data_IF_894486548940
#
_entry.id   IF_894486548940
#
_cell.length_a   1.000
_cell.length_b   1.000
_cell.length_c   1.000
_cell.angle_alpha   90.00
_cell.angle_beta   90.00
_cell.angle_gamma   90.00
#
_symmetry.space_group_name_H-M   'P 1'
#
loop_
_entity.id
_entity.type
_entity.pdbx_description
1 polymer ?
#
# COMPACT_ATOMS: atom_id res chain seq x y z
N UNK A 1 -3.83 -3.18 -5.66
CA UNK A 1 -4.05 -4.62 -4.77
C UNK A 1 -5.67 -4.60 -5.51
N UNK A 2 -6.41 -5.40 -6.01
CA UNK A 2 -7.56 -6.00 -6.22
C UNK A 2 -8.18 -7.02 -4.67
N UNK A 3 -8.96 -6.71 -4.53
CA UNK A 3 -9.63 -7.79 -2.74
C UNK A 3 -10.67 -7.97 -3.39
N UNK A 4 -10.84 -9.19 -3.62
CA UNK A 4 -12.14 -10.34 -3.13
C UNK A 4 -12.61 -10.54 -2.01
N UNK A 5 -13.25 -9.91 -1.34
CA UNK A 5 -13.81 -10.23 0.05
C UNK A 5 -15.01 -10.99 -0.06
N UNK A 6 -15.60 -12.14 0.49
CA UNK A 6 -16.83 -12.82 0.92
C UNK A 6 -18.05 -11.76 1.18
N UNK A 7 -19.21 -11.83 0.56
CA UNK A 7 -19.99 -10.95 0.84
C UNK A 7 -20.94 -11.30 2.19
N UNK A 8 -21.19 -10.34 2.72
CA UNK A 8 -22.24 -9.76 4.10
C UNK A 8 -20.48 -10.16 5.28
N UNK A 9 -19.24 -10.17 5.09
CA UNK A 9 -17.97 -10.09 5.79
C UNK A 9 -17.81 -8.74 6.16
N UNK A 10 -16.93 -8.44 7.73
CA UNK A 10 -16.78 -7.03 8.47
C UNK A 10 -15.23 -6.98 8.67
N UNK A 11 -14.94 -5.71 8.61
CA UNK A 11 -13.82 -5.55 9.35
C UNK A 11 -12.98 -4.93 8.34
N UNK A 12 -12.81 -4.94 7.20
CA UNK A 12 -12.22 -3.91 6.23
C UNK A 12 -12.55 -2.76 6.75
N UNK A 13 -11.61 -1.68 6.94
CA UNK A 13 -11.50 -0.18 6.99
C UNK A 13 -10.27 0.64 6.78
N UNK A 14 -11.08 1.82 6.06
CA UNK A 14 -10.01 2.39 5.48
C UNK A 14 -10.05 4.22 6.25
N UNK A 15 -8.65 4.71 6.50
CA UNK A 15 -8.62 5.85 7.20
C UNK A 15 -9.43 7.19 6.49
N UNK A 16 -10.30 7.58 6.61
CA UNK A 16 -10.86 8.45 6.52
C UNK A 16 -9.91 10.14 6.42
N UNK A 17 -10.00 10.66 5.31
CA UNK A 17 -8.81 12.00 4.93
C UNK A 17 -7.30 11.66 4.67
N UNK A 18 -7.46 9.94 4.17
CA UNK A 18 -5.90 10.05 4.00
C UNK A 18 -4.84 9.66 5.14
N UNK A 19 -3.40 9.43 4.92
CA UNK A 19 -2.67 9.36 6.20
C UNK A 19 -2.64 10.63 6.94
N UNK A 20 -3.05 10.02 8.54
CA UNK A 20 -2.67 10.81 9.62
C UNK A 20 -4.55 11.52 9.46
N UNK A 21 -5.54 10.75 8.87
CA UNK A 21 -7.15 11.42 8.57
C UNK A 21 -7.53 10.95 10.37
N UNK A 22 -9.09 11.66 10.29
CA UNK A 22 -9.64 11.15 12.31
C UNK A 22 -10.81 10.35 11.99
N UNK A 23 -10.48 9.17 11.90
CA UNK A 23 -11.18 8.33 11.93
C UNK A 23 -11.04 7.41 11.06
N UNK A 24 -11.84 5.84 10.96
CA UNK A 24 -12.08 4.83 9.96
C UNK A 24 -13.55 4.33 9.70
N UNK A 25 -13.39 4.26 8.28
CA UNK A 25 -14.61 3.98 7.45
C UNK A 25 -14.56 2.08 7.34
N UNK A 26 -15.76 2.03 7.54
CA UNK A 26 -16.09 0.46 6.95
C UNK A 26 -15.97 0.43 5.82
N UNK A 27 -15.54 -0.78 4.93
CA UNK A 27 -15.79 -0.90 3.49
C UNK A 27 -16.52 -2.42 3.38
N UNK A 28 -17.88 -2.40 3.35
CA UNK A 28 -18.76 -3.71 3.27
C UNK A 28 -18.31 -4.07 1.75
N UNK A 29 -18.03 -5.49 1.65
CA UNK A 29 -17.60 -5.99 0.39
C UNK A 29 -19.53 -6.06 -0.35
N UNK A 30 -19.12 -6.31 -1.66
CA UNK A 30 -20.42 -6.35 -2.60
C UNK A 30 -20.85 -7.27 -3.36
N UNK A 31 -21.32 -7.88 -3.73
CA UNK A 31 -21.20 -9.16 -4.19
C UNK A 31 -21.10 -8.87 -6.15
N UNK A 32 -19.99 -9.48 -6.86
CA UNK A 32 -19.49 -9.67 -7.74
C UNK A 32 -18.61 -8.26 -7.87
N UNK A 33 -17.91 -7.30 -7.27
CA UNK A 33 -17.20 -6.60 -7.26
C UNK A 33 -15.98 -6.59 -6.10
N UNK A 34 -14.79 -6.20 -6.91
CA UNK A 34 -13.68 -5.91 -6.20
C UNK A 34 -13.40 -4.42 -5.37
N UNK A 35 -12.82 -4.98 -4.37
CA UNK A 35 -11.97 -3.60 -3.80
C UNK A 35 -11.24 -3.29 -4.31
N UNK A 36 -10.92 -1.92 -4.83
CA UNK A 36 -9.58 -1.87 -5.48
C UNK A 36 -8.67 -0.46 -4.55
N UNK A 37 -7.63 -0.95 -3.70
CA UNK A 37 -6.47 -0.40 -3.37
C UNK A 37 -5.27 -0.14 -4.15
N UNK A 38 -5.35 1.30 -3.99
CA UNK A 38 -4.41 2.15 -4.39
C UNK A 38 -3.11 1.90 -3.43
N UNK A 39 -1.76 1.76 -3.80
CA UNK A 39 -0.47 1.69 -3.13
C UNK A 39 0.23 2.46 -3.60
N UNK A 40 1.39 2.41 -2.73
CA UNK A 40 2.03 3.45 -2.81
C UNK A 40 3.20 3.63 -4.02
N UNK A 41 3.30 2.78 -4.66
CA UNK A 41 3.89 2.83 -5.98
C UNK A 41 3.53 3.88 -6.80
N UNK A 42 1.96 3.25 -7.55
CA UNK A 42 0.85 4.12 -7.73
C UNK A 42 0.93 5.89 -7.10
N UNK A 43 0.57 5.47 -5.91
CA UNK A 43 0.72 7.20 -5.65
C UNK A 43 2.39 8.04 -6.35
N UNK A 44 3.38 6.98 -5.95
CA UNK A 44 4.57 7.78 -6.72
C UNK A 44 4.74 7.72 -7.44
N UNK A 45 4.08 6.94 -9.15
CA UNK A 45 4.12 7.36 -10.04
C UNK A 45 3.58 8.28 -10.94
N UNK A 46 2.43 9.20 -9.56
CA UNK A 46 1.21 9.89 -10.19
C UNK A 46 1.74 11.18 -9.66
N UNK A 47 2.98 10.63 -8.54
CA UNK A 47 3.43 12.23 -7.67
C UNK A 47 2.00 12.66 -6.89
N UNK A 48 1.85 11.61 -6.07
CA UNK A 48 0.21 12.04 -5.09
C UNK A 48 -0.51 12.38 -5.69
N UNK A 49 -1.36 12.24 -6.94
CA UNK A 49 -2.53 12.73 -7.20
C UNK A 49 -3.20 11.65 -7.53
N UNK A 50 -2.84 10.39 -7.59
CA UNK A 50 -3.70 9.45 -6.63
C UNK A 50 -2.86 8.77 -5.20
N UNK A 51 -3.82 8.37 -4.05
CA UNK A 51 -3.51 8.25 -2.79
C UNK A 51 -3.56 6.93 -2.41
N UNK A 52 -2.28 6.14 -2.08
CA UNK A 52 -2.35 5.12 -1.39
C UNK A 52 -3.59 5.25 -0.01
N UNK A 53 -4.39 4.41 0.07
CA UNK A 53 -5.29 4.70 1.19
C UNK A 53 -5.20 3.81 2.39
N UNK A 54 -4.32 4.15 3.76
CA UNK A 54 -4.20 3.65 4.73
C UNK A 54 -5.49 2.43 4.77
N UNK A 55 -4.95 1.46 5.26
CA UNK A 55 -6.15 0.61 5.20
C UNK A 55 -5.97 -0.52 6.68
N UNK A 56 -6.94 -1.35 7.29
CA UNK A 56 -6.79 -2.20 8.28
C UNK A 56 -7.93 -2.97 8.19
N UNK A 57 -7.48 -4.26 8.87
CA UNK A 57 -8.57 -5.24 8.99
C UNK A 57 -8.72 -5.20 11.21
N UNK A 58 -9.92 -4.72 11.56
CA UNK A 58 -10.23 -4.82 12.19
C UNK A 58 -11.57 -5.93 12.96
N UNK A 59 -11.44 -7.06 13.29
CA UNK A 59 -12.36 -8.01 14.00
C UNK A 59 -12.44 -7.90 15.31
N UNK A 60 -12.57 -6.37 16.07
CA UNK A 60 -12.82 -6.47 17.40
C UNK A 60 -14.39 -6.75 17.69
N UNK A 61 -14.96 -7.59 18.25
CA UNK A 61 -16.84 -8.30 18.91
C UNK A 61 -16.93 -9.27 17.51
N UNK A 62 -16.22 -9.57 16.35
CA UNK A 62 -16.12 -10.65 15.72
C UNK A 62 -15.79 -12.43 16.00
N UNK A 63 -16.89 -12.99 16.28
CA UNK A 63 -16.41 -14.50 16.30
C UNK A 63 -16.62 -14.97 14.72
N UNK A 64 -17.02 -14.44 13.60
CA UNK A 64 -17.42 -15.01 12.06
C UNK A 64 -16.02 -15.17 11.96
N UNK A 65 -15.86 -15.88 11.21
CA UNK A 65 -14.85 -16.63 10.32
C UNK A 65 -15.09 -15.46 8.92
N UNK A 66 -13.92 -15.05 8.27
CA UNK A 66 -14.09 -14.27 6.74
C UNK A 66 -12.88 -14.94 5.98
N UNK A 67 -13.43 -14.46 4.92
CA UNK A 67 -12.42 -15.34 3.84
C UNK A 67 -12.13 -14.05 2.75
N UNK A 68 -11.27 -13.20 3.14
CA UNK A 68 -10.53 -12.36 1.78
C UNK A 68 -9.10 -13.08 1.09
N UNK A 69 -9.25 -12.66 -0.70
CA UNK A 69 -8.55 -12.97 -1.36
C UNK A 69 -7.69 -11.62 -1.94
N UNK A 70 -6.84 -11.21 -1.62
CA UNK A 70 -6.15 -10.04 -2.05
C UNK A 70 -5.21 -10.25 -3.21
N UNK A 71 -5.37 -9.57 -4.10
CA UNK A 71 -4.59 -9.94 -5.69
C UNK A 71 -3.42 -8.79 -5.79
N UNK A 72 -2.47 -8.86 -5.84
CA UNK A 72 -1.24 -7.81 -5.88
C UNK A 72 -0.96 -7.93 -7.50
N UNK A 73 -1.16 -6.89 -8.18
CA UNK A 73 -0.70 -6.45 -9.42
C UNK A 73 0.78 -6.15 -9.37
N UNK A 74 1.81 -6.82 -9.16
CA UNK A 74 3.12 -6.64 -9.19
C UNK A 74 3.89 -6.02 -10.24
N UNK A 75 5.19 -5.29 -10.70
CA UNK A 75 5.78 -5.56 -12.09
C UNK A 75 6.50 -6.06 -11.42
N UNK A 76 7.70 -6.45 -12.56
CA UNK A 76 8.88 -7.42 -12.60
C UNK A 76 9.88 -7.08 -10.90
N UNK A 77 10.57 -7.98 -10.52
CA UNK A 77 11.43 -7.18 -9.47
C UNK A 77 12.44 -5.88 -9.75
N UNK A 78 13.14 -5.86 -11.34
CA UNK A 78 13.95 -5.10 -11.95
C UNK A 78 12.98 -3.97 -12.19
N UNK A 79 11.75 -4.20 -12.44
CA UNK A 79 11.03 -2.82 -13.18
C UNK A 79 11.34 -1.21 -12.29
N UNK A 80 11.73 -0.61 -13.06
CA UNK A 80 11.51 0.95 -12.22
C UNK A 80 10.20 1.79 -12.29
N UNK A 81 10.20 2.09 -11.52
CA UNK A 81 8.69 2.77 -10.76
C UNK A 81 8.57 4.22 -11.98
N UNK A 82 8.17 4.37 -13.18
CA UNK A 82 7.72 4.79 -13.98
C UNK A 82 7.24 6.60 -13.05
N UNK A 83 7.64 7.84 -13.72
CA UNK A 83 7.24 8.79 -13.55
C UNK A 83 5.90 9.13 -14.34
N UNK A 84 4.59 9.01 -14.00
CA UNK A 84 3.26 8.79 -15.23
C UNK A 84 3.12 10.77 -15.54
N UNK A 85 3.04 11.35 -16.77
CA UNK A 85 3.02 12.36 -17.64
C UNK A 85 1.27 12.34 -17.05
N UNK A 86 1.18 13.60 -16.23
CA UNK A 86 -0.18 13.69 -16.05
C UNK A 86 -0.95 14.58 -17.40
N UNK A 87 -2.11 14.96 -17.25
CA UNK A 87 -2.80 16.05 -17.92
C UNK A 87 -2.05 17.66 -16.92
N UNK A 88 -2.05 18.63 -17.51
CA UNK A 88 -2.17 19.85 -16.74
C UNK A 88 -2.99 19.95 -15.61
N UNK A 89 -4.16 19.83 -15.72
CA UNK A 89 -5.85 19.95 -15.10
C UNK A 89 -5.34 18.69 -13.67
N UNK A 90 -4.86 17.68 -14.30
CA UNK A 90 -4.52 16.91 -13.19
C UNK A 90 -3.40 16.43 -12.40
N UNK A 91 -2.07 17.45 -13.26
CA UNK A 91 -1.46 17.70 -12.72
C UNK A 91 -1.01 18.82 -11.41
N UNK A 92 -1.85 19.63 -12.01
CA UNK A 92 -2.54 20.95 -10.51
C UNK A 92 -3.09 20.52 -9.26
N UNK A 93 -3.80 19.33 -9.49
CA UNK A 93 -4.54 18.64 -8.51
C UNK A 93 -3.34 17.62 -7.66
N UNK A 94 -2.22 17.19 -8.15
CA UNK A 94 -1.25 16.71 -7.64
C UNK A 94 -0.57 17.42 -6.46
N UNK A 95 0.09 16.63 -4.85
CA UNK A 95 0.24 17.19 -4.02
C UNK A 95 1.59 17.38 -4.34
N UNK A 96 2.52 18.18 -4.46
CA UNK A 96 3.29 19.31 -4.47
C UNK A 96 4.43 18.16 -3.29
N UNK A 97 4.42 17.75 -2.56
CA UNK A 97 4.74 17.12 -1.31
C UNK A 97 5.29 15.81 -1.71
N UNK A 98 5.29 14.79 -2.52
CA UNK A 98 5.37 13.61 -2.46
C UNK A 98 6.69 13.62 -3.50
N UNK A 99 7.90 13.48 -2.58
CA UNK A 99 9.28 13.09 -3.06
C UNK A 99 9.13 11.52 -2.53
N UNK A 100 10.37 10.81 -3.68
CA UNK A 100 10.41 9.50 -2.99
C UNK A 100 10.79 8.94 -1.54
N UNK A 101 11.85 9.85 -1.02
CA UNK A 101 12.70 9.81 0.20
C UNK A 101 12.35 10.75 1.21
N UNK A 102 11.32 11.37 1.18
CA UNK A 102 11.07 11.99 2.34
C UNK A 102 10.66 11.48 3.95
N UNK A 103 10.41 10.52 3.93
CA UNK A 103 11.01 9.26 5.14
C UNK A 103 11.76 8.38 4.76
N UNK A 104 13.26 9.21 5.64
CA UNK A 104 14.38 8.34 6.01
C UNK A 104 14.16 7.15 6.52
N UNK A 105 12.82 6.66 7.26
CA UNK A 105 12.99 5.40 7.74
C UNK A 105 11.93 4.46 6.96
N UNK A 106 11.32 4.83 5.98
CA UNK A 106 10.73 4.26 4.92
C UNK A 106 10.25 4.52 3.55
N UNK A 107 11.20 5.01 3.26
CA UNK A 107 12.02 4.88 1.78
C UNK A 107 11.59 4.19 0.53
N UNK A 108 10.32 5.40 -0.27
CA UNK A 108 10.19 4.09 -2.06
C UNK A 108 11.45 4.67 -2.73
N UNK A 109 11.69 3.01 -3.42
CA UNK A 109 12.74 3.34 -4.04
C UNK A 109 12.16 2.73 -5.17
N UNK A 110 12.94 3.73 -6.55
CA UNK A 110 12.90 3.85 -7.91
C UNK A 110 12.43 2.37 -8.78
N UNK A 111 13.06 1.50 -7.74
CA UNK A 111 13.10 0.34 -8.36
C UNK A 111 12.61 -0.59 -7.21
N UNK A 112 11.04 -1.83 -8.41
CA UNK A 112 10.21 -2.06 -7.39
C UNK A 112 10.87 -3.19 -6.33
N UNK A 113 11.70 -4.32 -7.08
CA UNK A 113 12.13 -5.25 -6.19
C UNK A 113 12.64 -4.79 -4.60
N UNK A 114 13.23 -3.54 -4.76
CA UNK A 114 13.43 -3.21 -3.51
C UNK A 114 12.62 -2.73 -2.64
N UNK A 115 11.46 -2.00 -2.92
CA UNK A 115 10.38 -1.90 -2.45
C UNK A 115 10.24 -3.27 -1.47
N UNK A 116 9.81 -4.69 -2.81
CA UNK A 116 9.28 -5.35 -2.74
C UNK A 116 10.34 -6.31 -1.08
N UNK A 117 11.42 -6.10 -1.36
CA UNK A 117 12.22 -6.38 -0.65
C UNK A 117 12.00 -5.34 0.72
N UNK A 118 12.83 -4.32 1.19
CA UNK A 118 12.07 -3.70 2.38
C UNK A 118 10.39 -4.37 2.93
N UNK A 119 9.69 -4.14 2.10
CA UNK A 119 7.99 -4.96 2.65
C UNK A 119 8.29 -6.30 3.35
N UNK A 120 8.98 -7.17 2.51
CA UNK A 120 8.72 -8.40 3.15
C UNK A 120 9.88 -8.69 4.44
N UNK A 121 10.72 -7.92 4.60
CA UNK A 121 11.92 -8.19 6.05
C UNK A 121 11.14 -7.30 7.03
N UNK A 122 10.66 -6.23 6.99
CA UNK A 122 9.01 -5.70 7.60
C UNK A 122 7.83 -6.64 8.30
N UNK A 123 7.50 -7.80 7.05
CA UNK A 123 6.46 -8.57 7.52
C UNK A 123 6.89 -9.87 8.01
N UNK A 124 8.53 -10.39 8.02
CA UNK A 124 9.02 -11.46 8.46
C UNK A 124 9.75 -11.24 9.44
N UNK A 125 9.79 -10.23 10.81
CA UNK A 125 11.49 -10.06 11.31
C UNK A 125 11.88 -11.19 11.82
N UNK A 126 11.11 -12.04 12.43
CA UNK A 126 12.15 -13.42 12.62
C UNK A 126 12.32 -13.94 11.52
N UNK A 127 11.95 -14.41 10.65
CA UNK A 127 12.98 -15.22 9.47
C UNK A 127 13.79 -13.86 8.83
N UNK A 128 13.85 -12.53 9.07
CA UNK A 128 15.01 -11.64 8.40
C UNK A 128 16.15 -11.80 9.57
N UNK A 129 15.41 -11.81 10.85
CA UNK A 129 17.25 -12.05 11.68
C UNK A 129 17.33 -13.43 11.62
N UNK A 130 16.73 -14.80 11.16
CA UNK A 130 17.21 -15.67 11.91
C UNK A 130 18.56 -16.01 9.83
N UNK A 131 18.42 -15.26 9.11
CA UNK A 131 19.07 -15.30 7.83
C UNK A 131 20.48 -13.68 7.94
N UNK A 132 20.38 -12.80 9.54
CA UNK A 132 21.15 -12.02 9.30
C UNK A 132 21.29 -10.66 8.94
N UNK A 133 18.99 -10.37 8.20
CA UNK A 133 19.09 -9.40 8.00
C UNK A 133 18.47 -8.58 8.84
N UNK A 134 18.72 -7.11 8.68
CA UNK A 134 17.98 -6.02 10.24
C UNK A 134 17.28 -5.43 9.18
N UNK A 135 15.90 -4.84 9.70
CA UNK A 135 15.11 -3.60 8.84
C UNK A 135 15.98 -2.50 8.15
N UNK A 136 16.77 -2.17 8.76
CA UNK A 136 18.00 -0.86 8.74
C UNK A 136 18.84 -1.28 7.13
N UNK A 137 18.96 -2.53 6.71
CA UNK A 137 19.86 -2.54 5.66
C UNK A 137 19.19 -2.84 4.36
N UNK A 138 18.29 -1.94 4.23
CA UNK A 138 17.81 -1.28 2.87
C UNK A 138 18.35 -0.28 2.18
N UNK A 139 19.68 0.50 2.42
CA UNK A 139 20.52 1.76 2.46
C UNK A 139 21.45 1.35 1.89
N UNK A 140 21.96 0.59 1.16
CA UNK A 140 23.29 0.49 1.03
C UNK A 140 23.05 -0.29 -0.33
N UNK A 141 23.95 1.35 -1.49
CA UNK A 141 24.00 1.54 -3.13
C UNK A 141 22.99 0.88 -3.83
#
# INVERSE_FOLDING_TARGET
TLLLAEPGSRGLQVRRGGPGGDGWIDVPPRQGAFIVNIGELLEAATRGYLRATEHRVNLAGSTAERISVPYFFNPRLDARIPVLSLPPELRARAVERWTPSEDPADPIFSVYGRNAWKSRLRSHPDVASAHGFSAHHGAAD
#
